data_IF_083752624720
#
_entry.id   IF_083752624720
#
_cell.length_a   1.000
_cell.length_b   1.000
_cell.length_c   1.000
_cell.angle_alpha   90.00
_cell.angle_beta   90.00
_cell.angle_gamma   90.00
#
_symmetry.space_group_name_H-M   'P 1'
#
loop_
_entity.id
_entity.type
_entity.pdbx_description
1 polymer ?
#
# COMPACT_ATOMS: atom_id res chain seq x y z
N UNK A 1 -13.13 -1.53 8.07
CA UNK A 1 -12.58 -1.18 7.25
C UNK A 1 -12.78 -2.12 5.75
N UNK A 2 -12.71 -3.34 5.56
CA UNK A 2 -12.84 -4.67 4.88
C UNK A 2 -14.08 -4.29 4.15
N UNK A 3 -15.61 -4.24 4.97
CA UNK A 3 -17.16 -3.88 4.86
C UNK A 3 -16.97 -2.72 3.84
N UNK A 4 -16.30 -1.59 3.93
CA UNK A 4 -16.09 -0.69 3.16
C UNK A 4 -15.96 -0.50 1.59
N UNK A 5 -14.85 -1.42 1.32
CA UNK A 5 -13.87 -1.84 0.33
C UNK A 5 -15.37 -2.99 -0.35
N UNK A 6 -15.90 -3.75 -0.13
CA UNK A 6 -16.71 -4.86 -0.47
C UNK A 6 -18.06 -4.03 -1.23
N UNK A 7 -18.46 -3.08 -0.79
CA UNK A 7 -19.53 -2.18 -0.76
C UNK A 7 -19.21 -1.60 -1.88
N UNK A 8 -18.58 -1.01 -2.42
CA UNK A 8 -18.01 -0.41 -3.67
C UNK A 8 -17.25 -0.88 -4.42
N UNK A 9 -16.98 -2.03 -4.25
CA UNK A 9 -16.09 -3.03 -5.34
C UNK A 9 -16.43 -2.94 -6.90
N UNK A 10 -17.87 -3.08 -7.22
CA UNK A 10 -18.26 -3.15 -8.47
C UNK A 10 -17.92 -1.84 -9.10
N UNK A 11 -17.87 -0.34 -8.49
CA UNK A 11 -17.19 0.71 -9.29
C UNK A 11 -16.02 0.79 -9.46
N UNK A 12 -15.46 0.36 -8.35
CA UNK A 12 -13.69 0.08 -8.29
C UNK A 12 -13.83 -0.80 -9.33
N UNK A 13 -13.44 -1.85 -9.61
CA UNK A 13 -13.38 -3.02 -10.31
C UNK A 13 -13.65 -2.27 -11.97
N UNK A 14 -14.10 -1.28 -12.45
CA UNK A 14 -14.46 -0.73 -13.45
C UNK A 14 -13.12 -0.10 -14.02
N UNK A 15 -12.42 0.48 -13.00
CA UNK A 15 -11.76 1.48 -13.05
C UNK A 15 -10.25 0.25 -12.79
N UNK A 16 -9.34 0.10 -13.95
CA UNK A 16 -7.95 -0.62 -13.96
C UNK A 16 -6.90 -0.48 -12.78
N UNK A 17 -7.17 1.63 -13.00
CA UNK A 17 -6.30 2.28 -11.92
C UNK A 17 -6.88 1.98 -10.34
N UNK A 18 -7.99 2.10 -10.33
CA UNK A 18 -8.58 1.59 -8.49
C UNK A 18 -8.32 0.53 -8.42
N UNK A 19 -8.66 -0.58 -9.07
CA UNK A 19 -8.23 -1.61 -8.98
C UNK A 19 -6.37 -2.17 -8.29
N UNK A 20 -5.90 -1.92 -9.57
CA UNK A 20 -3.87 -1.70 -8.96
C UNK A 20 -3.60 -1.10 -7.43
N UNK A 21 -4.29 -0.15 -7.27
CA UNK A 21 -4.27 0.75 -6.23
C UNK A 21 -4.71 0.04 -4.81
N UNK A 22 -5.92 -0.52 -5.01
CA UNK A 22 -5.99 -1.63 -3.73
C UNK A 22 -5.75 -2.93 -3.58
N UNK A 23 -5.04 -3.56 -4.85
CA UNK A 23 -4.41 -4.68 -4.65
C UNK A 23 -2.63 -4.22 -3.89
N UNK A 24 -2.22 -2.68 -4.43
CA UNK A 24 -1.30 -2.93 -3.60
C UNK A 24 -0.90 -2.51 -2.12
N UNK A 25 -2.39 -2.01 -1.79
CA UNK A 25 -2.36 -1.76 -0.21
C UNK A 25 -2.79 -2.97 0.59
N UNK A 26 -3.55 -3.78 -0.48
CA UNK A 26 -3.97 -5.26 0.19
C UNK A 26 -2.80 -5.87 0.62
N UNK A 27 -1.53 -5.78 -0.38
CA UNK A 27 -0.34 -6.61 -0.17
C UNK A 27 0.85 -6.10 0.31
N UNK A 28 0.43 -4.87 1.12
CA UNK A 28 0.97 -3.56 2.12
C UNK A 28 0.54 -3.91 3.70
N UNK A 29 -0.50 -4.35 3.73
CA UNK A 29 -1.18 -4.84 5.34
C UNK A 29 -0.94 -6.30 5.58
N UNK A 30 -1.27 -6.92 4.40
CA UNK A 30 -0.65 -8.34 4.44
C UNK A 30 1.01 -8.69 4.58
N UNK A 31 1.78 -7.54 4.05
CA UNK A 31 3.53 -7.94 4.82
C UNK A 31 3.09 -7.26 6.30
N UNK A 32 2.57 -5.98 6.59
CA UNK A 32 2.96 -5.58 8.13
C UNK A 32 2.29 -6.71 8.60
N UNK A 33 0.95 -7.15 8.76
CA UNK A 33 0.46 -8.50 9.35
C UNK A 33 1.00 -9.43 9.78
N UNK A 34 1.94 -9.98 8.63
CA UNK A 34 2.78 -11.15 8.63
C UNK A 34 4.13 -10.61 9.36
N UNK A 35 4.79 -9.22 9.14
CA UNK A 35 6.23 -8.91 9.80
C UNK A 35 5.87 -8.85 11.42
N UNK A 36 4.76 -8.47 11.75
CA UNK A 36 4.03 -8.24 12.87
C UNK A 36 3.94 -9.66 13.92
N UNK A 37 3.12 -10.92 12.84
CA UNK A 37 3.16 -11.88 13.45
C UNK A 37 4.36 -12.65 14.05
N UNK A 38 5.66 -12.75 12.96
CA UNK A 38 6.14 -12.64 12.82
C UNK A 38 7.55 -12.52 14.38
N UNK A 39 7.36 -11.16 14.64
CA UNK A 39 7.69 -10.27 15.54
C UNK A 39 7.29 -10.88 16.84
N UNK A 40 5.98 -11.34 16.89
CA UNK A 40 5.43 -11.69 18.30
C UNK A 40 5.94 -12.97 18.48
N UNK A 41 6.13 -14.08 17.33
CA UNK A 41 6.93 -15.46 17.56
C UNK A 41 7.85 -15.44 18.74
N UNK A 42 7.60 -15.63 19.93
CA UNK A 42 8.49 -16.00 20.83
C UNK A 42 9.58 -16.76 20.68
N UNK A 43 11.01 -16.65 21.18
CA UNK A 43 12.35 -18.13 20.86
C UNK A 43 12.55 -17.76 19.38
N UNK A 44 12.76 -17.08 18.79
CA UNK A 44 13.76 -16.80 17.69
C UNK A 44 14.96 -15.91 17.79
N UNK A 45 15.95 -16.41 17.35
CA UNK A 45 17.00 -15.85 17.48
C UNK A 45 16.90 -14.60 15.83
N UNK A 46 18.47 -13.25 16.31
CA UNK A 46 17.98 -12.25 15.61
C UNK A 46 17.98 -12.52 14.13
N UNK A 47 18.89 -13.74 13.80
CA UNK A 47 19.49 -13.75 12.40
C UNK A 47 17.89 -14.64 11.62
N UNK A 48 17.23 -15.56 12.52
CA UNK A 48 16.27 -16.08 11.98
C UNK A 48 14.94 -15.32 11.96
N UNK A 49 14.92 -14.27 12.58
CA UNK A 49 13.65 -13.02 12.52
C UNK A 49 14.35 -12.18 11.36
N UNK A 50 15.10 -12.03 11.50
CA UNK A 50 16.03 -11.04 10.02
C UNK A 50 16.01 -11.51 8.89
N UNK A 51 15.93 -13.17 8.81
CA UNK A 51 16.13 -13.52 7.50
C UNK A 51 14.55 -13.79 7.04
N UNK A 52 13.48 -14.05 7.96
CA UNK A 52 11.82 -14.11 7.54
C UNK A 52 11.63 -12.73 7.04
N UNK A 53 11.82 -11.72 8.08
CA UNK A 53 11.59 -10.40 7.39
C UNK A 53 12.04 -9.63 5.98
N UNK A 54 13.64 -10.45 5.93
CA UNK A 54 14.01 -9.65 4.43
C UNK A 54 13.63 -10.81 3.81
N UNK A 55 12.90 -11.68 3.76
CA UNK A 55 12.44 -12.48 2.38
C UNK A 55 11.09 -11.74 2.55
N UNK A 56 10.09 -11.51 3.43
CA UNK A 56 8.58 -10.45 3.25
C UNK A 56 9.23 -9.18 2.72
N UNK A 57 10.11 -8.70 3.14
CA UNK A 57 9.99 -7.44 2.90
C UNK A 57 11.01 -7.07 1.21
N UNK A 58 11.38 -8.01 0.99
CA UNK A 58 11.63 -8.19 -0.59
C UNK A 58 10.16 -8.69 -1.26
N UNK A 59 10.01 -9.58 -1.35
CA UNK A 59 8.58 -10.34 -2.26
C UNK A 59 7.41 -8.89 -1.56
N UNK A 60 7.21 -8.24 -0.88
CA UNK A 60 6.12 -7.40 -0.71
C UNK A 60 6.44 -6.18 -1.56
N UNK A 61 7.76 -5.82 -1.09
CA UNK A 61 8.68 -4.08 -2.11
C UNK A 61 8.32 -4.71 -3.81
N UNK A 62 8.85 -6.19 -4.13
CA UNK A 62 8.83 -6.19 -5.62
C UNK A 62 7.34 -6.25 -6.13
N UNK A 63 6.52 -6.96 -5.23
CA UNK A 63 5.23 -6.84 -5.50
C UNK A 63 4.34 -5.35 -6.00
N UNK A 64 5.28 -3.98 -4.37
CA UNK A 64 4.39 -3.15 -4.88
C UNK A 64 5.22 -1.99 -5.81
N UNK A 65 6.60 -2.34 -5.90
CA UNK A 65 6.69 -1.50 -7.72
C UNK A 65 6.48 -2.45 -8.27
N UNK A 66 6.12 -3.44 -9.49
CA UNK A 66 5.22 -3.87 -9.80
C UNK A 66 4.36 -2.99 -10.12
N UNK A 67 3.20 -2.98 -8.99
CA UNK A 67 2.37 -2.22 -9.07
C UNK A 67 1.93 -0.53 -9.61
N UNK A 68 3.15 0.14 -8.74
CA UNK A 68 3.75 1.48 -9.33
C UNK A 68 4.09 1.59 -10.56
N UNK A 69 4.72 0.44 -11.01
CA UNK A 69 5.22 0.54 -12.98
C UNK A 69 3.97 0.57 -13.42
N UNK A 70 2.95 -0.21 -13.39
CA UNK A 70 1.72 -0.74 -14.37
C UNK A 70 0.92 0.66 -14.10
N UNK A 71 0.50 1.72 -13.06
CA UNK A 71 0.04 2.42 -12.60
C UNK A 71 0.58 4.05 -13.09
N UNK A 72 1.83 4.23 -13.38
CA UNK A 72 2.11 5.04 -14.34
C UNK A 72 1.94 5.04 -15.23
N UNK A 73 1.92 4.16 -16.38
CA UNK A 73 1.42 3.62 -17.42
C UNK A 73 0.15 4.23 -18.16
N UNK A 74 -0.71 4.46 -16.66
CA UNK A 74 -2.25 5.17 -17.05
C UNK A 74 -2.52 6.34 -16.31
N UNK A 75 -1.56 6.90 -16.02
CA UNK A 75 -1.96 7.77 -14.80
C UNK A 75 -0.94 9.06 -15.63
N UNK A 76 -2.28 9.93 -16.52
CA UNK A 76 -1.74 11.22 -16.99
C UNK A 76 -2.02 12.45 -16.20
N UNK A 77 -1.02 13.34 -15.63
CA UNK A 77 -1.27 14.42 -15.64
C UNK A 77 -1.25 14.67 -13.85
N UNK A 78 -1.02 14.04 -12.82
CA UNK A 78 -0.79 14.43 -11.44
C UNK A 78 0.50 13.52 -11.16
N UNK A 79 1.36 13.99 -11.69
CA UNK A 79 2.81 13.49 -11.53
C UNK A 79 3.74 13.68 -9.94
N UNK A 80 3.56 14.94 -9.59
CA UNK A 80 4.38 15.25 -7.95
C UNK A 80 3.64 14.42 -7.13
N UNK A 81 1.90 14.67 -6.69
CA UNK A 81 1.51 13.50 -5.64
C UNK A 81 1.94 12.40 -6.11
N UNK A 82 1.71 11.68 -7.27
CA UNK A 82 1.87 10.20 -7.16
C UNK A 82 3.44 9.69 -7.26
N UNK A 83 4.73 10.73 -7.95
CA UNK A 83 6.23 10.77 -7.23
C UNK A 83 6.83 10.31 -5.64
N UNK A 84 5.81 11.52 -5.27
CA UNK A 84 5.99 11.71 -3.37
C UNK A 84 5.43 10.15 -2.88
N UNK A 85 4.37 9.90 -2.99
CA UNK A 85 3.82 8.16 -2.75
C UNK A 85 5.12 7.39 -3.02
N UNK A 86 5.22 7.19 -4.52
CA UNK A 86 5.90 6.20 -5.25
C UNK A 86 7.63 6.14 -4.60
N UNK A 87 7.95 7.44 -4.28
CA UNK A 87 8.94 7.31 -3.62
C UNK A 87 9.07 7.12 -2.17
N UNK A 88 8.27 7.94 -1.16
CA UNK A 88 7.94 7.60 -0.13
C UNK A 88 7.65 5.75 0.98
N UNK A 89 6.98 4.90 -0.26
CA UNK A 89 6.50 3.86 -0.65
C UNK A 89 7.99 2.94 -0.37
N UNK A 90 8.32 3.32 -1.64
CA UNK A 90 9.58 2.58 -2.10
C UNK A 90 10.63 3.06 -0.68
N UNK A 91 10.78 3.97 0.14
CA UNK A 91 12.25 4.25 0.54
C UNK A 91 11.71 3.60 2.33
N UNK A 92 10.40 3.40 2.71
CA UNK A 92 10.09 2.60 3.58
C UNK A 92 10.52 0.85 3.33
N UNK A 93 9.96 0.25 2.06
CA UNK A 93 10.44 -0.89 1.51
C UNK A 93 12.16 -0.94 2.04
N UNK A 94 12.90 -0.34 1.65
CA UNK A 94 14.13 -0.26 1.68
C UNK A 94 14.90 0.13 2.91
N UNK A 95 14.10 0.69 3.72
CA UNK A 95 14.02 0.63 5.16
C UNK A 95 13.78 -0.54 5.89
N UNK A 96 12.93 -1.10 5.57
CA UNK A 96 12.66 -2.12 5.95
C UNK A 96 13.85 -3.72 5.45
N UNK A 97 14.21 -3.68 4.23
CA UNK A 97 15.31 -4.59 3.54
C UNK A 97 16.34 -4.08 4.65
N UNK A 98 16.89 -3.23 4.91
CA UNK A 98 18.22 -2.19 5.43
C UNK A 98 18.34 -3.16 6.67
N UNK A 99 17.10 -2.68 7.56
CA UNK A 99 17.09 -3.06 8.82
C UNK A 99 16.99 -4.29 9.11
N UNK A 100 16.23 -5.21 7.93
CA UNK A 100 16.33 -6.83 8.22
C UNK A 100 17.35 -8.06 7.70
N UNK A 101 18.66 -7.11 7.12
CA UNK A 101 19.38 -7.10 6.60
C UNK A 101 20.77 -6.91 8.16
N UNK A 102 20.63 -6.29 8.43
CA UNK A 102 21.36 -6.21 9.88
C UNK A 102 20.72 -6.74 10.88
N UNK A 103 19.66 -6.94 10.88
CA UNK A 103 19.37 -7.73 12.26
C UNK A 103 19.95 -8.98 11.56
N UNK A 104 19.90 -9.54 10.24
CA UNK A 104 20.48 -10.49 10.15
C UNK A 104 21.95 -11.04 10.15
N UNK A 105 22.62 -10.31 10.06
CA UNK A 105 23.97 -10.29 10.22
C UNK A 105 24.43 -9.57 11.84
N UNK A 106 22.98 -10.00 12.37
CA UNK A 106 23.32 -9.65 14.03
C UNK A 106 23.57 -8.44 14.77
N UNK A 107 23.18 -7.71 14.26
CA UNK A 107 23.24 -5.55 14.86
C UNK A 107 21.97 -6.20 15.18
N UNK A 108 21.09 -5.76 16.43
CA UNK A 108 20.12 -5.88 16.97
C UNK A 108 19.76 -4.42 16.55
N UNK A 109 20.34 -3.24 17.03
CA UNK A 109 20.03 -2.12 15.76
C UNK A 109 18.75 -2.23 14.31
N UNK A 110 19.02 -3.35 13.96
CA UNK A 110 18.38 -3.56 12.47
C UNK A 110 16.99 -3.85 13.43
N UNK A 111 16.35 -4.14 14.11
CA UNK A 111 14.86 -4.44 14.77
C UNK A 111 14.45 -2.57 14.86
N UNK A 112 15.37 -2.00 15.13
CA UNK A 112 14.19 -0.80 15.40
C UNK A 112 14.40 0.46 13.72
N UNK A 113 15.34 0.07 12.83
CA UNK A 113 15.21 0.75 11.85
C UNK A 113 14.07 -0.47 10.90
N UNK A 114 14.13 -1.30 10.91
CA UNK A 114 13.07 -2.13 10.26
C UNK A 114 11.38 -1.54 10.68
N UNK A 115 11.12 -1.55 12.00
CA UNK A 115 10.23 -1.07 13.07
C UNK A 115 9.77 0.32 12.52
N UNK A 116 10.44 0.67 12.56
CA UNK A 116 10.56 2.42 12.05
C UNK A 116 9.99 2.44 10.55
N UNK A 117 10.61 1.67 10.06
CA UNK A 117 10.14 1.62 8.39
C UNK A 117 8.92 0.81 8.18
N UNK A 118 8.35 -0.20 9.26
CA UNK A 118 7.20 -0.47 9.51
C UNK A 118 6.00 0.17 9.55
N UNK A 119 6.45 1.16 10.70
CA UNK A 119 5.55 2.07 11.19
C UNK A 119 5.15 3.14 10.23
N UNK A 120 6.30 3.47 9.78
CA UNK A 120 6.07 4.78 8.87
C UNK A 120 5.34 4.35 7.22
N UNK A 121 5.72 3.05 7.07
CA UNK A 121 4.79 2.16 5.57
C UNK A 121 3.13 2.23 6.12
N UNK A 122 3.31 1.82 7.48
CA UNK A 122 1.84 2.01 7.69
C UNK A 122 0.69 2.98 7.75
N UNK A 123 1.76 3.61 8.01
CA UNK A 123 1.23 5.32 7.78
C UNK A 123 0.76 5.58 6.66
N UNK A 124 1.67 5.71 5.51
CA UNK A 124 1.38 5.82 4.10
C UNK A 124 0.25 4.95 3.47
N UNK A 125 0.02 3.61 3.91
CA UNK A 125 -0.71 2.61 3.52
C UNK A 125 -2.42 3.03 4.21
N UNK A 126 -2.91 3.76 5.58
CA UNK A 126 -3.82 4.44 5.71
C UNK A 126 -3.83 5.55 4.96
N UNK A 127 -3.10 6.69 5.14
CA UNK A 127 -3.32 7.70 4.35
C UNK A 127 -4.00 7.41 2.66
N UNK A 128 -3.23 6.17 2.11
CA UNK A 128 -3.53 5.75 1.11
C UNK A 128 -4.93 5.35 0.76
N UNK A 129 -5.11 4.75 1.67
CA UNK A 129 -6.65 3.77 1.81
C UNK A 129 -8.11 5.18 2.32
N UNK A 130 -7.41 6.04 2.78
CA UNK A 130 -8.67 7.16 3.00
C UNK A 130 -8.77 8.06 1.45
N UNK A 131 -7.74 8.59 0.88
CA UNK A 131 -8.23 9.26 -0.43
C UNK A 131 -8.26 8.24 -1.24
N UNK A 132 -8.56 6.90 -1.41
CA UNK A 132 -9.18 5.99 -2.02
C UNK A 132 -10.57 6.13 -1.68
N UNK A 133 -11.05 6.22 -0.88
CA UNK A 133 -12.67 6.07 0.04
C UNK A 133 -13.26 7.64 -0.87
N UNK A 134 -12.56 8.38 -0.38
CA UNK A 134 -13.11 9.87 -0.93
C UNK A 134 -12.88 10.21 -1.95
N UNK A 135 -11.68 9.75 -2.58
CA UNK A 135 -12.02 9.47 -4.16
C UNK A 135 -13.35 9.17 -4.66
N UNK A 136 -13.65 7.82 -4.10
CA UNK A 136 -14.72 7.32 -4.57
C UNK A 136 -16.35 7.70 -4.63
N UNK A 137 -15.99 8.54 -3.15
CA UNK A 137 -17.07 9.37 -3.10
C UNK A 137 -17.66 10.45 -4.18
N UNK A 138 -16.86 11.39 -4.34
CA UNK A 138 -16.93 12.18 -5.04
C UNK A 138 -17.37 12.03 -6.28
N UNK A 139 -16.63 10.93 -6.99
CA UNK A 139 -16.97 10.48 -8.15
C UNK A 139 -18.18 9.70 -8.21
N UNK A 140 -19.04 9.47 -7.56
CA UNK A 140 -20.46 8.77 -7.23
C UNK A 140 -21.55 9.90 -6.97
N UNK A 141 -21.16 11.26 -6.43
CA UNK A 141 -21.55 12.46 -6.10
C UNK A 141 -22.01 13.39 -7.38
N UNK A 142 -21.18 12.95 -8.38
CA UNK A 142 -21.13 14.28 -10.22
C UNK A 142 -21.74 13.64 -10.88
N UNK A 143 -22.63 12.97 -10.85
CA UNK A 143 -23.46 12.08 -11.39
C UNK A 143 -24.28 13.02 -11.89
N UNK A 144 -24.32 13.97 -13.01
CA UNK A 144 -25.55 14.63 -14.00
C UNK A 144 -26.82 14.41 -13.76
N UNK A 145 -28.01 14.86 -12.67
CA UNK A 145 -29.09 15.42 -13.04
C UNK A 145 -29.32 15.76 -14.26
N UNK A 146 -29.31 15.58 -16.05
CA UNK A 146 -29.50 15.66 -16.58
C UNK A 146 -30.69 14.41 -17.59
N UNK A 147 -31.73 14.41 -16.79
CA UNK A 147 -32.99 13.88 -17.90
C UNK A 147 -34.38 14.81 -16.96
N UNK A 148 -34.46 16.67 -17.09
CA UNK A 148 -35.40 17.42 -16.94
C UNK A 148 -35.68 17.72 -18.22
N UNK A 149 -35.33 18.18 -19.52
CA UNK A 149 -35.62 19.43 -20.34
C UNK A 149 -35.83 18.52 -21.79
N UNK A 150 -36.43 17.67 -22.04
CA UNK A 150 -37.20 17.11 -23.09
C UNK A 150 -38.81 16.45 -23.03
N UNK A 151 -39.56 17.64 -22.65
CA UNK A 151 -40.94 17.04 -22.71
C UNK A 151 -41.73 18.47 -23.08
N UNK A 152 -41.55 19.31 -23.83
CA UNK A 152 -42.17 20.22 -23.91
C UNK A 152 -41.96 20.73 -25.43
N UNK A 153 -42.39 20.24 -26.26
CA UNK A 153 -43.39 20.70 -27.95
C UNK A 153 -43.90 20.19 -28.61
#
# INVERSE_FOLDING_TARGET
MFVAISVNLRDVIKDATHTFRAINMLTGFTAVFILSSFALMGRQTHQTLGLEWLIVSLIAGALNTRGYIRGFSVAGSHYALSLFRVAGGSACYLGQVIGSALLFVGFGWGVFVAAIALVVNFYFLISGSWLLIVGTVQSSGAAPTESSKHTSR
#
